data_IF_812637513512
#
_entry.id   IF_812637513512
#
_cell.length_a   1.000
_cell.length_b   1.000
_cell.length_c   1.000
_cell.angle_alpha   90.00
_cell.angle_beta   90.00
_cell.angle_gamma   90.00
#
_symmetry.space_group_name_H-M   'P 1'
#
loop_
_entity.id
_entity.type
_entity.pdbx_description
1 polymer ?
#
# COMPACT_ATOMS: atom_id res chain seq x y z
N UNK A 1 6.74 9.80 -2.71
CA UNK A 1 7.48 8.19 -3.62
C UNK A 1 8.43 7.85 -3.14
N UNK A 2 9.03 6.33 -3.75
CA UNK A 2 10.18 5.22 -2.93
C UNK A 2 10.87 6.13 -4.29
N UNK A 3 12.58 6.75 -3.82
CA UNK A 3 12.86 6.55 -2.87
C UNK A 3 12.82 7.66 -2.06
N UNK A 4 12.50 8.67 -3.02
CA UNK A 4 12.68 10.15 -2.75
C UNK A 4 11.61 10.80 -1.21
N UNK A 5 10.99 9.86 -1.01
CA UNK A 5 9.55 10.05 -0.14
C UNK A 5 8.78 11.77 -0.51
N UNK A 6 9.26 11.86 -1.72
CA UNK A 6 7.94 12.86 -1.81
C UNK A 6 6.28 12.32 -2.29
N UNK A 7 5.46 13.49 -1.57
CA UNK A 7 4.13 13.02 -0.92
C UNK A 7 3.51 14.14 -2.16
N UNK A 8 2.78 12.74 -3.25
CA UNK A 8 2.02 13.09 -4.16
C UNK A 8 0.58 13.42 -4.10
N UNK A 9 -0.46 15.01 -4.56
CA UNK A 9 -1.26 14.80 -4.15
C UNK A 9 -2.01 13.44 -5.01
N UNK A 10 -2.19 12.38 -4.49
CA UNK A 10 -2.98 11.42 -5.51
C UNK A 10 -4.66 11.80 -5.20
N UNK A 11 -5.63 12.55 -4.42
CA UNK A 11 -6.80 12.51 -5.07
C UNK A 11 -7.13 13.40 -6.54
N UNK A 12 -5.72 14.37 -6.52
CA UNK A 12 -5.57 15.12 -7.48
C UNK A 12 -5.66 14.44 -8.95
N UNK A 13 -4.29 13.27 -8.66
CA UNK A 13 -3.71 12.98 -9.66
C UNK A 13 -4.97 11.64 -10.29
N UNK A 14 -5.35 11.42 -9.58
CA UNK A 14 -6.96 10.21 -9.90
C UNK A 14 -7.81 10.64 -10.30
N UNK A 15 -8.37 12.17 -10.03
CA UNK A 15 -9.35 12.43 -10.62
C UNK A 15 -8.59 13.39 -12.33
N UNK A 16 -7.52 13.58 -12.39
CA UNK A 16 -7.25 14.21 -13.35
C UNK A 16 -6.74 12.80 -14.64
N UNK A 17 -6.44 11.78 -14.03
CA UNK A 17 -6.73 10.41 -14.91
C UNK A 17 -7.92 9.89 -15.02
N UNK A 18 -8.90 10.00 -14.18
CA UNK A 18 -10.35 9.57 -14.70
C UNK A 18 -11.25 10.80 -16.03
N UNK A 19 -10.63 11.54 -15.52
CA UNK A 19 -10.88 13.10 -16.68
C UNK A 19 -10.63 12.71 -17.88
N UNK A 20 -9.48 12.12 -17.79
CA UNK A 20 -8.60 11.69 -19.24
C UNK A 20 -9.03 10.26 -19.35
N UNK A 21 -9.86 9.80 -19.07
CA UNK A 21 -10.55 8.42 -19.41
C UNK A 21 -9.52 7.05 -19.47
N UNK A 22 -8.64 7.42 -18.11
CA UNK A 22 -7.59 6.46 -18.26
C UNK A 22 -7.94 5.59 -16.77
N UNK A 23 -7.42 4.47 -16.81
CA UNK A 23 -7.21 3.60 -15.55
C UNK A 23 -6.47 3.92 -14.33
N UNK A 24 -6.86 4.16 -13.57
CA UNK A 24 -6.01 4.80 -12.33
C UNK A 24 -5.84 3.66 -11.52
N UNK A 25 -4.34 2.99 -11.54
CA UNK A 25 -3.66 1.62 -10.54
C UNK A 25 -3.15 2.55 -9.51
N UNK A 26 -3.35 2.58 -8.11
CA UNK A 26 -2.39 2.94 -7.27
C UNK A 26 -1.68 1.78 -6.34
N UNK A 27 -0.33 1.75 -6.14
CA UNK A 27 0.68 1.09 -4.99
C UNK A 27 0.19 1.97 -4.08
N UNK A 28 -0.65 1.69 -2.93
CA UNK A 28 -0.99 1.75 -1.36
C UNK A 28 -0.10 1.53 -0.51
N UNK A 29 1.16 0.61 -0.56
CA UNK A 29 2.13 -0.23 0.06
C UNK A 29 2.39 0.17 1.34
N UNK A 30 2.63 1.56 1.26
CA UNK A 30 3.21 2.59 2.42
C UNK A 30 2.21 2.95 3.44
N UNK A 31 0.91 3.80 2.74
CA UNK A 31 -0.17 4.26 3.21
C UNK A 31 -0.62 3.29 3.82
N UNK A 32 -1.01 2.24 3.35
CA UNK A 32 -1.87 1.02 3.78
C UNK A 32 -3.52 1.54 3.77
N UNK A 33 -4.47 0.62 3.49
CA UNK A 33 -5.77 1.33 3.80
C UNK A 33 -6.56 1.56 5.08
N UNK A 34 -5.50 2.00 5.82
CA UNK A 34 -5.36 2.58 7.33
C UNK A 34 -5.47 4.20 6.90
N UNK A 35 -4.06 4.02 6.14
CA UNK A 35 -3.80 5.83 5.96
C UNK A 35 -4.88 6.49 5.12
N UNK A 36 -4.68 5.67 3.64
CA UNK A 36 -5.43 6.51 2.58
C UNK A 36 -5.98 4.91 1.86
N UNK A 37 -7.22 5.44 1.18
CA UNK A 37 -8.26 4.79 0.38
C UNK A 37 -8.32 4.84 -0.80
N UNK A 38 -7.81 4.85 -1.60
CA UNK A 38 -7.52 5.36 -3.13
C UNK A 38 -8.79 5.06 -3.85
N UNK A 39 -9.50 3.50 -3.27
CA UNK A 39 -11.07 3.30 -4.09
C UNK A 39 -12.06 4.60 -3.26
N UNK A 40 -11.90 5.43 -2.60
CA UNK A 40 -12.63 5.91 -2.24
C UNK A 40 -12.37 7.73 -3.08
N UNK A 41 -11.29 7.98 -3.71
CA UNK A 41 -10.68 8.82 -4.61
C UNK A 41 -11.49 8.47 -5.82
N UNK A 42 -11.84 7.41 -6.37
CA UNK A 42 -12.22 7.19 -7.84
C UNK A 42 -10.94 6.27 -8.36
N UNK A 43 -10.13 6.06 -7.50
CA UNK A 43 -9.26 4.09 -8.54
C UNK A 43 -9.66 3.36 -8.91
N UNK A 44 -9.21 2.71 -9.73
CA UNK A 44 -10.28 1.40 -10.36
C UNK A 44 -9.42 0.12 -9.77
N UNK A 45 -8.08 0.46 -9.25
CA UNK A 45 -7.10 -0.97 -8.44
C UNK A 45 -6.43 -0.21 -7.67
N UNK A 46 -6.41 -0.77 -6.39
CA UNK A 46 -5.15 -0.54 -5.43
C UNK A 46 -4.40 -1.64 -5.41
N UNK A 47 -3.42 -1.62 -5.27
CA UNK A 47 -2.54 -2.50 -5.14
C UNK A 47 -1.79 -2.46 -3.66
N UNK A 48 -1.18 -3.52 -3.15
CA UNK A 48 -0.51 -3.75 -1.83
C UNK A 48 1.05 -4.73 -1.97
N UNK A 49 1.92 -4.64 -1.30
CA UNK A 49 2.96 -5.29 -0.87
C UNK A 49 2.43 -5.44 0.31
N UNK A 50 1.85 -6.66 0.58
CA UNK A 50 1.50 -7.80 1.31
C UNK A 50 2.20 -8.01 2.48
N UNK A 51 3.69 -8.19 1.93
CA UNK A 51 4.73 -8.32 2.53
C UNK A 51 5.68 -7.31 3.50
N UNK A 52 5.25 -5.97 3.00
CA UNK A 52 5.22 -4.66 4.53
C UNK A 52 4.53 -4.60 5.53
N UNK A 53 3.80 -3.21 5.23
CA UNK A 53 2.70 -2.93 6.24
C UNK A 53 1.94 -3.98 6.62
N UNK A 54 1.06 -4.58 5.56
CA UNK A 54 -0.08 -5.65 5.66
C UNK A 54 0.45 -6.83 6.51
N UNK A 55 1.00 -7.57 6.04
CA UNK A 55 1.99 -8.84 6.96
C UNK A 55 2.66 -8.14 8.69
N UNK A 56 3.28 -7.07 8.38
CA UNK A 56 4.22 -6.07 9.11
C UNK A 56 5.38 -6.85 9.99
N UNK A 57 5.44 -8.17 10.08
CA UNK A 57 6.47 -9.15 10.45
C UNK A 57 7.44 -9.75 9.48
N UNK A 58 7.73 -9.76 8.38
CA UNK A 58 8.82 -9.87 7.56
C UNK A 58 8.62 -11.80 7.59
N UNK A 59 7.68 -12.21 7.71
CA UNK A 59 7.31 -13.90 7.92
C UNK A 59 6.64 -14.18 6.84
N UNK A 60 6.23 -13.01 5.48
CA UNK A 60 5.15 -13.83 4.96
C UNK A 60 6.05 -12.96 3.39
N UNK A 61 5.74 -13.21 2.24
CA UNK A 61 5.65 -12.64 1.14
C UNK A 61 4.21 -12.28 0.30
N UNK A 62 3.45 -11.74 -0.07
CA UNK A 62 2.70 -11.49 -1.01
C UNK A 62 2.05 -10.38 -1.93
N UNK A 63 1.32 -10.25 -2.58
CA UNK A 63 0.42 -8.95 -3.18
C UNK A 63 -0.98 -9.14 -2.76
N UNK A 64 -1.83 -8.13 -3.07
CA UNK A 64 -3.45 -7.90 -2.36
C UNK A 64 -3.79 -6.53 -3.54
N UNK A 65 -4.48 -7.56 -4.89
CA UNK A 65 -4.90 -6.42 -5.30
C UNK A 65 -6.74 -6.11 -4.75
N UNK A 66 -6.75 -5.29 -4.52
CA UNK A 66 -8.21 -4.71 -4.54
C UNK A 66 -8.82 -3.36 -5.37
N UNK A 67 -10.36 -3.78 -6.08
CA UNK A 67 -11.09 -2.94 -7.26
C UNK A 67 -12.43 -3.30 -7.33
N UNK A 68 -12.98 -3.29 -8.60
CA UNK A 68 -14.17 -3.56 -9.19
C UNK A 68 -13.90 -5.15 -9.17
N UNK A 69 -15.15 -5.79 -9.29
CA UNK A 69 -15.38 -7.41 -9.60
C UNK A 69 -14.51 -7.69 -10.70
N UNK A 70 -14.99 -7.06 -12.01
CA UNK A 70 -14.76 -7.23 -13.01
C UNK A 70 -13.03 -7.20 -13.25
N UNK A 71 -11.95 -5.95 -12.92
CA UNK A 71 -10.52 -6.32 -12.84
C UNK A 71 -9.96 -6.95 -11.53
N UNK A 72 -10.59 -7.39 -10.80
CA UNK A 72 -10.35 -8.49 -9.79
C UNK A 72 -10.22 -9.58 -9.94
N UNK A 73 -11.41 -10.36 -11.05
CA UNK A 73 -11.40 -11.32 -11.63
C UNK A 73 -10.43 -11.72 -12.66
N UNK A 74 -10.26 -10.34 -13.53
CA UNK A 74 -9.08 -10.54 -14.65
C UNK A 74 -8.07 -10.72 -14.54
N UNK A 75 -7.95 -10.39 -12.68
CA UNK A 75 -6.10 -10.31 -12.51
C UNK A 75 -6.32 -12.23 -11.71
N UNK A 76 -7.44 -12.51 -11.04
CA UNK A 76 -7.70 -13.58 -10.61
C UNK A 76 -7.09 -14.89 -11.62
N UNK A 77 -7.71 -14.68 -12.98
CA UNK A 77 -7.73 -15.49 -13.99
C UNK A 77 -6.36 -15.57 -14.40
N UNK A 78 -5.72 -14.58 -14.58
CA UNK A 78 -4.14 -14.22 -14.91
C UNK A 78 -3.17 -15.14 -14.01
N UNK A 79 -3.08 -15.00 -12.31
CA UNK A 79 -2.60 -15.70 -11.47
C UNK A 79 -2.75 -17.13 -11.47
N UNK A 80 -4.16 -17.44 -11.58
CA UNK A 80 -4.38 -18.77 -11.10
C UNK A 80 -3.50 -19.53 -12.59
N UNK A 81 -3.38 -19.34 -14.00
CA UNK A 81 -2.76 -19.31 -14.81
C UNK A 81 -1.74 -19.33 -14.89
N UNK A 82 -0.54 -18.63 -14.34
CA UNK A 82 0.49 -18.31 -14.37
C UNK A 82 1.11 -18.95 -12.72
N UNK A 83 -0.04 -19.55 -11.96
CA UNK A 83 0.76 -20.26 -10.49
C UNK A 83 1.56 -19.38 -9.65
N UNK A 84 0.93 -18.07 -9.51
CA UNK A 84 1.20 -16.42 -9.23
C UNK A 84 0.55 -16.60 -7.77
N UNK A 85 -0.35 -17.96 -7.34
CA UNK A 85 -1.11 -17.84 -6.14
C UNK A 85 -0.40 -18.28 -5.07
N UNK A 86 -0.80 -17.10 -3.85
CA UNK A 86 -0.51 -16.93 -2.17
C UNK A 86 -0.59 -18.65 -1.61
N UNK A 87 0.37 -18.91 -1.21
CA UNK A 87 0.72 -20.04 -0.38
C UNK A 87 -0.50 -19.66 0.78
N UNK A 88 -1.08 -20.67 1.52
CA UNK A 88 -2.20 -20.96 2.72
C UNK A 88 -1.45 -20.70 3.41
N UNK A 89 -0.46 -20.89 4.55
CA UNK A 89 0.41 -20.53 5.51
C UNK A 89 0.73 -18.87 5.56
N UNK A 90 1.52 -18.58 4.22
CA UNK A 90 1.82 -17.08 3.90
C UNK A 90 0.16 -16.27 4.30
N UNK A 91 -0.64 -16.73 3.34
CA UNK A 91 -2.16 -15.61 3.62
C UNK A 91 -2.42 -16.06 5.01
N UNK A 92 -2.34 -17.34 5.98
CA UNK A 92 -2.50 -17.07 7.04
C UNK A 92 -1.68 -15.74 8.17
N UNK A 93 -0.37 -16.07 7.60
CA UNK A 93 0.61 -15.00 8.60
C UNK A 93 0.08 -13.97 8.86
N UNK A 94 -0.21 -13.38 7.14
CA UNK A 94 -0.44 -11.89 6.48
C UNK A 94 -2.02 -11.50 7.25
N UNK A 95 -2.61 -12.65 7.51
CA UNK A 95 -3.89 -12.60 8.39
C UNK A 95 -3.60 -12.09 9.44
N UNK A 96 -2.75 -12.89 10.25
CA UNK A 96 -2.72 -12.54 11.81
C UNK A 96 -1.44 -10.39 11.75
N UNK A 97 -1.46 -10.90 11.02
CA UNK A 97 -0.60 -9.57 10.79
C UNK A 97 -1.56 -8.07 10.53
N UNK A 98 -2.50 -8.23 9.85
CA UNK A 98 -3.54 -7.39 9.37
C UNK A 98 -4.13 -6.85 10.85
N UNK A 99 -4.45 -7.71 11.75
CA UNK A 99 -5.46 -7.84 13.01
C UNK A 99 -4.61 -6.72 14.13
N UNK A 100 -3.50 -6.61 13.58
CA UNK A 100 -2.79 -5.42 14.32
C UNK A 100 -2.70 -3.82 13.44
N UNK A 101 -2.25 -4.02 12.60
CA UNK A 101 -2.37 -2.77 11.49
C UNK A 101 -2.67 -2.13 12.14
N UNK A 102 -3.74 -1.04 12.26
CA UNK A 102 -4.54 -0.08 12.61
C UNK A 102 -3.21 0.39 14.20
N UNK A 103 -3.32 -0.10 14.52
CA UNK A 103 -2.10 -0.09 15.80
C UNK A 103 -0.63 0.43 15.79
N UNK A 104 -0.27 -0.68 14.54
CA UNK A 104 1.02 -0.38 14.45
C UNK A 104 1.18 0.93 13.31
N UNK A 105 0.08 1.10 12.44
CA UNK A 105 0.49 2.28 11.57
C UNK A 105 0.50 3.57 12.35
N UNK A 106 -0.59 3.61 13.57
CA UNK A 106 -0.78 4.74 14.36
C UNK A 106 0.99 5.03 14.80
N UNK A 107 1.13 3.73 15.75
CA UNK A 107 2.64 4.17 16.31
C UNK A 107 4.25 4.59 15.22
N UNK A 108 4.15 3.67 14.23
CA UNK A 108 5.07 3.83 13.05
C UNK A 108 4.38 5.48 12.72
N UNK A 109 3.73 6.33 12.36
CA UNK A 109 3.42 7.31 11.88
C UNK A 109 3.73 8.72 13.26
N UNK A 110 3.76 8.18 14.23
CA UNK A 110 4.90 8.71 15.19
C UNK A 110 5.60 8.81 15.40
N UNK A 111 5.79 7.42 15.53
CA UNK A 111 7.87 7.92 15.61
C UNK A 111 8.17 8.25 14.39
N UNK A 112 7.71 8.04 13.13
CA UNK A 112 8.30 8.49 12.52
C UNK A 112 8.47 10.25 12.07
N UNK A 113 7.56 10.82 12.64
CA UNK A 113 7.55 12.36 12.66
C UNK A 113 8.24 12.61 13.99
N UNK A 114 8.41 11.98 15.13
CA UNK A 114 9.64 12.05 16.19
C UNK A 114 11.35 11.96 15.30
N UNK A 115 11.15 11.55 15.01
CA UNK A 115 12.56 11.11 14.12
C UNK A 115 12.64 11.77 13.24
N UNK A 116 12.05 12.24 11.95
CA UNK A 116 12.21 13.07 11.10
C UNK A 116 12.30 14.51 11.80
N UNK A 117 11.96 15.01 12.80
CA UNK A 117 11.80 16.23 13.01
C UNK A 117 13.32 16.39 14.38
N UNK A 118 13.37 15.65 14.68
CA UNK A 118 15.01 14.98 15.01
C UNK A 118 16.62 15.46 13.76
N UNK A 119 16.22 14.67 12.95
CA UNK A 119 16.87 14.83 12.05
C UNK A 119 16.98 15.93 11.45
N UNK A 120 15.68 16.67 11.28
CA UNK A 120 15.64 17.98 10.58
C UNK A 120 16.62 19.01 10.91
N UNK A 121 16.47 19.08 12.30
CA UNK A 121 17.66 19.71 13.26
C UNK A 121 19.27 19.27 13.26
N UNK A 122 19.03 18.04 13.18
CA UNK A 122 21.07 17.22 13.61
C UNK A 122 21.93 18.16 12.67
N UNK A 123 23.27 18.49 13.60
CA UNK A 123 23.86 18.83 12.73
C UNK A 123 25.05 17.82 11.90
N UNK A 124 24.57 16.77 11.51
CA UNK A 124 25.44 15.37 10.57
C UNK A 124 24.80 15.20 9.58
N UNK A 125 23.24 16.21 9.44
CA UNK A 125 22.15 15.94 8.29
C UNK A 125 22.22 16.74 7.52
N UNK A 126 22.49 16.61 6.55
CA UNK A 126 22.60 17.81 5.47
C UNK A 126 20.83 17.50 4.54
N UNK A 127 20.42 18.69 4.46
CA UNK A 127 19.20 18.95 3.00
C UNK A 127 19.48 18.31 1.54
#
# INVERSE_FOLDING_TARGET
>A
MNPTCEVLDAPALIREAKAAGALCFVDNTWLTPYLFQPLRHGADLVLHSATKYLGGHGSAMGGIACGTGAHVTAIRETISAMGGILRPFDAFLITQGVKTLAMRMRQHTASALEVARFLESHPKVAR
#
